data_IF_974172210040
#
_entry.id   IF_974172210040
#
_cell.length_a   1.000
_cell.length_b   1.000
_cell.length_c   1.000
_cell.angle_alpha   90.00
_cell.angle_beta   90.00
_cell.angle_gamma   90.00
#
_symmetry.space_group_name_H-M   'P 1'
#
loop_
_entity.id
_entity.type
_entity.pdbx_description
1 polymer ?
#
# COMPACT_ATOMS: atom_id res chain seq x y z
N UNK A 1 -30.79 -1.60 6.45
CA UNK A 1 -29.65 -1.14 5.92
C UNK A 1 -29.14 -2.75 7.04
N UNK A 2 -28.69 -3.78 6.83
CA UNK A 2 -28.12 -4.93 7.67
C UNK A 2 -27.11 -4.03 8.36
N UNK A 3 -27.41 -4.30 9.77
CA UNK A 3 -26.25 -3.89 10.86
C UNK A 3 -25.10 -4.02 10.48
N UNK A 4 -24.04 -3.24 10.32
CA UNK A 4 -22.91 -3.56 10.56
C UNK A 4 -22.49 -4.27 11.43
N UNK A 5 -21.48 -5.52 11.75
CA UNK A 5 -20.77 -5.80 12.52
C UNK A 5 -19.99 -5.41 13.24
N UNK A 6 -19.16 -4.78 12.64
CA UNK A 6 -17.49 -4.83 12.69
C UNK A 6 -17.32 -3.07 12.64
N UNK A 7 -16.42 -2.67 13.51
CA UNK A 7 -15.56 -1.77 14.05
C UNK A 7 -14.68 -1.08 13.48
N UNK A 8 -14.10 0.00 12.70
CA UNK A 8 -12.43 -0.03 12.53
C UNK A 8 -12.50 0.61 13.33
N UNK A 9 -11.15 0.42 13.81
CA UNK A 9 -10.22 1.54 15.03
C UNK A 9 -8.96 1.87 13.94
N UNK A 10 -8.65 3.07 14.42
CA UNK A 10 -7.69 3.62 14.03
C UNK A 10 -6.75 4.82 15.32
N UNK A 11 -7.27 4.88 16.21
CA UNK A 11 -7.04 5.67 16.44
C UNK A 11 -6.84 5.35 18.19
N UNK A 12 -7.06 5.46 19.94
CA UNK A 12 -6.60 5.11 20.58
C UNK A 12 -7.47 3.83 20.70
N UNK A 13 -8.75 3.35 20.35
CA UNK A 13 -9.57 2.18 20.84
C UNK A 13 -8.40 0.74 20.19
N UNK A 14 -7.37 1.05 19.61
CA UNK A 14 -6.35 0.11 19.49
C UNK A 14 -5.57 0.08 20.57
N UNK A 15 -5.18 0.78 21.49
CA UNK A 15 -4.61 0.32 23.00
C UNK A 15 -6.06 -0.26 23.74
N UNK A 16 -5.86 -1.73 24.27
CA UNK A 16 -6.82 -1.90 25.87
C UNK A 16 -6.61 -1.44 26.68
N UNK A 17 -5.51 -0.83 26.76
CA UNK A 17 -5.30 0.23 28.63
C UNK A 17 -6.21 1.73 28.13
N UNK A 18 -6.21 2.13 27.09
CA UNK A 18 -7.62 2.86 26.86
C UNK A 18 -8.93 2.63 26.58
N UNK A 19 -9.03 1.43 26.81
CA UNK A 19 -10.79 1.11 27.13
C UNK A 19 -11.31 1.17 28.78
N UNK A 20 -10.24 1.00 29.61
CA UNK A 20 -10.44 1.06 30.92
C UNK A 20 -11.41 2.97 31.63
N UNK A 21 -11.06 3.53 30.52
CA UNK A 21 -11.72 5.38 30.74
C UNK A 21 -13.39 5.38 31.37
N UNK A 22 -13.37 4.92 32.50
CA UNK A 22 -14.93 5.02 33.41
C UNK A 22 -16.27 4.81 32.76
N UNK A 23 -16.47 3.08 33.14
CA UNK A 23 -17.90 2.79 33.52
C UNK A 23 -17.91 1.69 34.48
N UNK A 24 -18.09 2.58 35.90
CA UNK A 24 -18.41 1.79 36.71
C UNK A 24 -19.99 0.18 36.82
N UNK A 25 -21.08 0.69 35.81
CA UNK A 25 -21.55 0.21 36.08
C UNK A 25 -22.50 -0.14 34.29
N UNK A 26 -21.23 -0.73 33.14
CA UNK A 26 -21.77 -1.51 32.22
C UNK A 26 -20.36 -2.37 32.13
N UNK A 27 -20.52 -2.92 30.71
CA UNK A 27 -19.92 -3.88 30.37
C UNK A 27 -18.44 -3.57 29.98
N UNK A 28 -17.64 -3.75 30.13
CA UNK A 28 -16.15 -3.14 29.69
C UNK A 28 -16.15 -3.59 28.53
N UNK A 29 -15.27 -2.62 27.45
CA UNK A 29 -14.94 -3.15 26.13
C UNK A 29 -14.46 -4.40 25.68
N UNK A 30 -13.62 -5.00 26.67
CA UNK A 30 -13.31 -7.01 26.22
C UNK A 30 -14.46 -7.70 25.98
N UNK A 31 -15.74 -6.71 26.86
CA UNK A 31 -16.23 -7.55 26.97
C UNK A 31 -17.85 -8.00 25.57
N UNK A 32 -17.31 -6.31 25.52
CA UNK A 32 -18.40 -6.42 23.69
C UNK A 32 -17.77 -6.24 22.46
N UNK A 33 -16.20 -5.80 22.78
CA UNK A 33 -15.14 -6.03 21.38
C UNK A 33 -14.32 -7.05 21.43
N UNK A 34 -14.50 -7.99 20.14
CA UNK A 34 -13.74 -9.36 19.82
C UNK A 34 -12.77 -8.74 18.90
N UNK A 35 -11.21 -8.39 18.89
CA UNK A 35 -9.91 -8.25 17.54
C UNK A 35 -10.40 -9.05 16.63
N UNK A 36 -10.53 -8.77 15.32
CA UNK A 36 -10.59 -9.98 14.73
C UNK A 36 -9.44 -9.80 13.65
N UNK A 37 -8.94 -8.72 13.30
CA UNK A 37 -7.80 -8.60 12.63
C UNK A 37 -7.19 -7.15 12.09
N UNK A 38 -5.76 -7.31 11.99
CA UNK A 38 -5.17 -5.65 11.12
C UNK A 38 -5.75 -5.82 10.12
N UNK A 39 -5.89 -4.52 9.72
CA UNK A 39 -6.41 -4.26 7.96
C UNK A 39 -6.37 -2.80 7.95
N UNK A 40 -6.66 -2.21 6.80
CA UNK A 40 -6.33 -0.29 6.09
C UNK A 40 -8.05 -0.36 5.75
N UNK A 41 -7.99 0.91 6.16
CA UNK A 41 -9.14 1.68 5.80
C UNK A 41 -8.60 2.36 4.15
N UNK A 42 -8.96 2.09 3.30
CA UNK A 42 -8.39 2.56 2.16
C UNK A 42 -8.98 4.03 1.53
N UNK A 43 -8.11 4.92 0.78
CA UNK A 43 -8.65 6.14 0.48
C UNK A 43 -8.92 7.46 1.53
N UNK A 44 -8.15 7.14 2.66
CA UNK A 44 -7.88 7.74 3.80
C UNK A 44 -6.76 8.00 4.52
N UNK A 45 -6.37 9.45 5.20
CA UNK A 45 -5.71 9.88 5.76
C UNK A 45 -6.12 10.08 7.19
N UNK A 46 -5.26 10.33 8.54
CA UNK A 46 -5.72 10.28 9.65
C UNK A 46 -5.40 12.23 9.72
N UNK A 47 -5.68 12.70 10.87
CA UNK A 47 -5.75 13.98 10.96
C UNK A 47 -6.16 14.62 12.43
N UNK A 48 -5.32 15.70 13.21
CA UNK A 48 -5.36 15.88 14.62
C UNK A 48 -6.51 17.12 14.58
N UNK A 49 -7.73 16.85 14.36
CA UNK A 49 -8.77 18.14 13.93
C UNK A 49 -9.72 18.66 15.27
N UNK A 50 -9.74 17.60 16.41
CA UNK A 50 -10.84 17.93 17.26
C UNK A 50 -10.07 18.48 18.49
N UNK A 51 -10.51 19.44 19.48
CA UNK A 51 -9.58 19.39 20.94
C UNK A 51 -10.47 18.36 21.80
N UNK A 52 -10.17 17.33 22.58
CA UNK A 52 -10.52 16.75 23.91
C UNK A 52 -9.37 17.28 24.90
N UNK A 53 -10.71 17.77 25.62
CA UNK A 53 -10.19 18.12 27.28
C UNK A 53 -9.44 16.91 28.38
N UNK A 54 -10.48 15.83 27.90
CA UNK A 54 -9.39 14.56 28.65
C UNK A 54 -8.29 13.71 27.88
N UNK A 55 -8.22 14.55 26.58
CA UNK A 55 -6.84 13.99 26.17
C UNK A 55 -5.67 15.34 26.05
N UNK A 56 -5.89 16.11 26.53
CA UNK A 56 -5.07 17.82 26.85
C UNK A 56 -4.51 18.37 25.51
N UNK A 57 -5.57 17.87 24.27
CA UNK A 57 -5.03 18.30 22.78
C UNK A 57 -5.58 17.84 21.97
N UNK A 58 -5.28 17.83 20.79
CA UNK A 58 -5.75 17.00 19.14
C UNK A 58 -6.14 15.77 19.74
N UNK A 59 -6.97 14.97 18.93
CA UNK A 59 -7.48 13.77 18.70
C UNK A 59 -7.60 13.41 17.59
N UNK A 60 -7.41 12.26 16.85
CA UNK A 60 -7.40 11.54 15.65
C UNK A 60 -8.68 11.78 14.71
N UNK A 61 -9.16 11.61 13.96
CA UNK A 61 -10.07 12.16 12.85
C UNK A 61 -9.44 11.33 11.46
N UNK A 62 -10.54 10.63 10.98
CA UNK A 62 -10.37 10.50 9.43
C UNK A 62 -10.92 11.58 8.70
N UNK A 63 -9.86 11.35 7.59
CA UNK A 63 -10.42 12.25 6.50
C UNK A 63 -10.15 11.35 4.57
N UNK A 64 -10.72 11.68 4.18
CA UNK A 64 -10.85 11.28 2.55
C UNK A 64 -9.40 11.57 1.92
N UNK A 65 -8.81 11.12 1.75
CA UNK A 65 -7.22 11.16 0.39
C UNK A 65 -6.94 9.82 -0.11
N UNK A 66 -7.61 9.62 -1.68
CA UNK A 66 -7.37 9.03 -2.61
C UNK A 66 -5.89 8.33 -2.08
N UNK A 67 -5.56 7.21 -2.98
CA UNK A 67 -4.34 6.33 -2.21
C UNK A 67 -3.56 6.18 -0.92
N UNK A 68 -4.38 6.39 -0.66
CA UNK A 68 -3.67 6.67 1.13
C UNK A 68 -4.49 5.25 1.73
N UNK A 69 -4.12 5.28 2.84
CA UNK A 69 -3.98 4.23 3.51
C UNK A 69 -4.21 4.29 5.17
N UNK A 70 -4.95 4.30 5.72
CA UNK A 70 -4.74 4.35 7.67
C UNK A 70 -4.68 3.11 7.92
N UNK A 71 -3.65 2.80 8.43
CA UNK A 71 -3.60 1.53 9.15
C UNK A 71 -4.56 1.12 10.87
N UNK A 72 -4.83 0.07 10.67
CA UNK A 72 -6.00 -0.14 11.83
C UNK A 72 -6.61 -1.37 12.29
N UNK A 73 -7.50 -1.72 13.24
CA UNK A 73 -8.12 -2.97 13.19
C UNK A 73 -9.52 -3.27 13.48
N UNK A 74 -10.11 -4.13 13.35
CA UNK A 74 -10.97 -4.60 12.70
C UNK A 74 -11.95 -5.41 14.02
N UNK A 75 -12.93 -5.20 14.69
CA UNK A 75 -12.90 -5.41 15.96
C UNK A 75 -14.56 -6.03 15.57
N UNK A 76 -15.17 -7.34 16.26
CA UNK A 76 -16.33 -7.48 16.17
C UNK A 76 -17.12 -7.14 17.46
N UNK A 77 -17.98 -6.73 16.86
CA UNK A 77 -19.25 -6.07 17.76
C UNK A 77 -20.10 -6.37 18.21
N UNK A 78 -20.29 -6.66 20.03
CA UNK A 78 -21.47 -7.66 20.20
C UNK A 78 -22.39 -6.84 20.79
N UNK A 79 -24.00 -7.38 19.74
CA UNK A 79 -25.06 -6.95 20.34
C UNK A 79 -24.85 -4.82 19.84
N UNK A 80 -26.04 -4.75 20.52
CA UNK A 80 -26.46 -3.54 20.23
C UNK A 80 -25.79 -2.61 21.73
N UNK A 81 -25.55 -3.78 22.74
CA UNK A 81 -24.67 -2.75 23.77
C UNK A 81 -23.35 -2.63 23.55
N UNK A 82 -22.71 -3.37 22.57
CA UNK A 82 -21.57 -2.85 22.46
C UNK A 82 -21.08 -1.51 21.42
N UNK A 83 -22.38 -1.41 20.89
CA UNK A 83 -22.26 -0.52 19.52
C UNK A 83 -22.88 0.77 20.80
N UNK A 84 -23.50 0.74 21.37
CA UNK A 84 -23.90 1.74 23.22
C UNK A 84 -22.23 2.49 23.62
N UNK A 85 -21.71 1.16 23.89
CA UNK A 85 -20.45 1.22 25.07
C UNK A 85 -19.75 2.35 23.58
N UNK A 86 -19.30 2.09 22.54
CA UNK A 86 -18.30 2.59 21.79
C UNK A 86 -19.03 4.13 21.64
N UNK A 87 -20.54 4.47 21.17
CA UNK A 87 -21.19 6.04 21.03
C UNK A 87 -20.52 6.26 22.26
N UNK A 88 -20.83 6.22 23.75
CA UNK A 88 -20.73 6.27 25.03
C UNK A 88 -19.04 7.20 24.98
N UNK A 89 -18.29 6.19 24.73
CA UNK A 89 -16.83 6.43 24.81
C UNK A 89 -15.98 8.08 23.36
N UNK A 90 -16.75 7.65 22.51
CA UNK A 90 -16.37 8.49 20.95
C UNK A 90 -17.44 9.34 21.28
N UNK A 91 -18.14 9.66 22.24
CA UNK A 91 -19.43 10.74 22.35
C UNK A 91 -20.05 11.31 21.37
N UNK A 92 -20.61 10.38 20.32
CA UNK A 92 -21.40 10.06 19.66
C UNK A 92 -23.10 10.36 19.78
N UNK A 93 -23.53 11.01 19.18
CA UNK A 93 -23.20 11.11 17.83
C UNK A 93 -22.64 13.10 17.56
N UNK A 94 -22.84 13.38 19.02
CA UNK A 94 -22.15 14.86 19.02
C UNK A 94 -21.14 15.59 18.75
N UNK A 95 -20.07 14.39 19.63
CA UNK A 95 -18.13 14.79 18.72
C UNK A 95 -17.99 14.00 18.15
N UNK A 96 -17.99 12.60 18.06
CA UNK A 96 -17.62 12.08 16.87
C UNK A 96 -19.51 11.64 15.96
N UNK A 97 -19.52 11.43 15.03
CA UNK A 97 -20.52 10.64 13.98
C UNK A 97 -19.99 9.05 13.44
N UNK A 98 -20.86 8.05 14.08
CA UNK A 98 -20.65 6.80 13.16
C UNK A 98 -20.67 7.12 11.56
N UNK A 99 -19.91 6.71 10.71
CA UNK A 99 -19.76 6.53 9.30
C UNK A 99 -19.27 5.14 8.79
N UNK A 100 -20.12 4.38 7.86
CA UNK A 100 -20.07 3.19 7.21
C UNK A 100 -18.59 3.70 6.08
N UNK A 101 -17.85 2.13 6.42
CA UNK A 101 -16.62 2.59 5.42
C UNK A 101 -16.24 1.20 4.87
N UNK A 102 -15.50 0.44 3.89
CA UNK A 102 -15.00 -0.75 3.99
C UNK A 102 -13.53 -0.63 3.73
N UNK A 103 -13.38 -1.33 4.42
CA UNK A 103 -11.59 -1.75 5.07
C UNK A 103 -11.02 -2.87 4.45
N UNK A 104 -10.11 -2.89 4.04
CA UNK A 104 -8.81 -4.45 3.36
C UNK A 104 -8.61 -4.56 3.88
N UNK A 105 -8.79 -6.34 4.51
CA UNK A 105 -7.68 -6.74 5.11
C UNK A 105 -6.29 -7.19 4.99
N UNK A 106 -5.49 -7.76 5.69
CA UNK A 106 -4.28 -7.95 5.15
C UNK A 106 -4.30 -8.78 3.67
N UNK A 107 -4.82 -9.92 3.38
CA UNK A 107 -5.54 -10.19 2.16
C UNK A 107 -5.96 -9.42 0.97
N UNK A 108 -6.28 -8.23 1.49
CA UNK A 108 -7.00 -7.61 0.04
C UNK A 108 -8.42 -7.38 -0.07
N UNK A 109 -9.23 -8.47 1.03
CA UNK A 109 -10.69 -8.44 0.86
C UNK A 109 -10.94 -7.54 1.75
N UNK A 110 -12.18 -6.99 0.56
CA UNK A 110 -12.88 -5.90 1.19
C UNK A 110 -13.99 -6.49 2.47
N UNK A 111 -14.22 -5.51 3.58
CA UNK A 111 -14.68 -5.97 4.57
C UNK A 111 -15.47 -4.32 5.43
N UNK A 112 -17.12 -4.52 4.81
CA UNK A 112 -17.67 -3.16 5.49
C UNK A 112 -17.77 -3.22 6.87
N UNK A 113 -17.41 -2.00 7.84
CA UNK A 113 -16.79 -1.86 8.91
C UNK A 113 -17.81 -0.55 9.01
N UNK A 114 -18.29 -0.05 10.40
CA UNK A 114 -18.16 1.21 10.92
C UNK A 114 -17.36 1.90 11.48
N UNK A 115 -17.31 3.24 11.16
CA UNK A 115 -16.13 3.84 12.03
C UNK A 115 -16.42 5.07 12.45
N UNK A 116 -15.90 5.70 13.29
CA UNK A 116 -16.13 7.37 14.25
C UNK A 116 -15.04 8.29 13.24
N UNK A 117 -15.95 9.43 13.07
CA UNK A 117 -15.21 10.75 12.44
C UNK A 117 -15.12 11.71 13.11
N UNK A 118 -14.62 13.05 13.56
CA UNK A 118 -15.14 14.22 13.75
C UNK A 118 -16.34 14.81 13.36
N UNK A 119 -17.29 15.49 13.94
CA UNK A 119 -18.47 15.96 13.72
C UNK A 119 -17.90 17.06 12.59
N UNK A 120 -18.61 17.41 11.92
CA UNK A 120 -18.11 18.82 10.88
C UNK A 120 -17.91 19.87 11.67
N UNK A 121 -18.77 20.14 12.84
CA UNK A 121 -18.94 21.17 13.26
C UNK A 121 -18.09 21.75 14.38
N UNK A 122 -17.49 20.51 14.61
CA UNK A 122 -16.07 20.37 15.86
C UNK A 122 -14.79 19.80 15.07
N UNK A 123 -14.77 20.27 13.65
CA UNK A 123 -13.27 20.04 13.05
C UNK A 123 -12.80 21.40 12.53
N UNK A 124 -11.83 21.64 13.22
CA UNK A 124 -10.65 22.01 13.06
C UNK A 124 -10.08 21.96 11.93
N UNK A 125 -8.99 23.17 11.02
CA UNK A 125 -8.01 22.53 10.51
C UNK A 125 -6.73 21.37 11.16
N UNK A 126 -6.18 22.09 12.35
CA UNK A 126 -5.34 21.22 13.09
C UNK A 126 -5.30 21.75 14.30
N UNK A 127 -5.22 20.62 15.28
CA UNK A 127 -5.15 20.75 16.50
C UNK A 127 -3.54 19.98 17.18
N UNK A 128 -3.13 20.77 17.55
CA UNK A 128 -1.97 20.04 18.19
C UNK A 128 -2.25 19.17 19.42
N UNK A 129 -1.59 17.59 18.85
CA UNK A 129 -2.07 16.23 20.25
C UNK A 129 -0.66 16.52 21.31
N UNK A 130 -1.69 16.11 22.75
CA UNK A 130 -0.65 16.04 23.84
C UNK A 130 -0.08 14.53 23.23
N UNK A 131 1.40 14.95 23.56
CA UNK A 131 2.54 13.54 23.35
C UNK A 131 1.59 12.12 24.00
N UNK A 132 1.46 11.93 24.84
CA UNK A 132 1.11 10.88 25.88
C UNK A 132 -0.68 9.70 24.81
N UNK A 133 -1.30 10.94 24.36
CA UNK A 133 -2.48 10.58 23.16
C UNK A 133 -1.46 10.24 22.02
N UNK A 134 -0.50 10.20 21.34
CA UNK A 134 0.09 10.17 20.64
C UNK A 134 0.74 9.11 20.60
N UNK A 135 1.50 8.46 21.96
CA UNK A 135 2.21 7.63 22.38
C UNK A 135 1.63 6.12 22.41
N UNK A 136 0.16 6.53 22.92
CA UNK A 136 -1.08 5.25 23.31
C UNK A 136 -1.62 4.97 21.81
N UNK A 137 -1.65 5.55 20.77
CA UNK A 137 -2.28 4.93 19.60
C UNK A 137 -0.75 4.49 18.94
N UNK A 138 0.19 4.91 19.53
CA UNK A 138 1.27 4.02 18.60
C UNK A 138 1.31 2.93 18.92
N UNK A 139 1.99 2.83 20.17
CA UNK A 139 1.94 1.64 21.20
C UNK A 139 0.44 0.74 20.27
N UNK A 140 -0.36 0.76 20.36
CA UNK A 140 -1.93 0.10 20.14
C UNK A 140 -1.78 -0.20 18.70
N UNK A 141 -1.31 0.42 17.83
CA UNK A 141 -0.90 -0.10 16.10
C UNK A 141 0.94 -0.88 16.21
N UNK A 142 1.70 -1.04 16.77
CA UNK A 142 3.20 -1.66 17.25
C UNK A 142 2.75 -2.84 17.16
N UNK A 143 1.94 -2.78 19.17
CA UNK A 143 1.47 -4.34 19.25
C UNK A 143 1.18 -5.40 18.15
N UNK A 144 0.66 -4.44 17.32
CA UNK A 144 0.23 -5.12 16.05
C UNK A 144 0.54 -5.23 14.64
N UNK A 145 1.77 -4.42 15.02
CA UNK A 145 2.50 -4.87 13.50
C UNK A 145 2.32 -4.08 12.30
N UNK A 146 1.27 -2.75 12.93
CA UNK A 146 0.81 -1.56 11.88
C UNK A 146 2.34 -0.72 11.85
N UNK A 147 2.38 -0.23 10.91
CA UNK A 147 3.23 1.28 10.58
C UNK A 147 2.59 2.46 11.78
N UNK A 148 3.34 3.30 11.95
CA UNK A 148 2.93 4.35 12.70
C UNK A 148 3.75 5.37 12.03
N UNK A 149 4.35 5.63 11.52
CA UNK A 149 4.44 6.91 10.99
C UNK A 149 3.88 7.90 10.47
N UNK A 150 2.56 7.56 10.02
CA UNK A 150 1.30 8.84 9.67
C UNK A 150 0.92 9.21 11.47
N UNK A 151 0.91 8.37 12.06
CA UNK A 151 0.57 9.40 13.40
C UNK A 151 1.60 10.56 13.47
N UNK A 152 2.70 10.28 13.63
CA UNK A 152 3.60 11.07 13.89
C UNK A 152 3.50 12.04 12.66
N UNK A 153 3.67 12.25 11.33
CA UNK A 153 3.26 12.91 10.61
C UNK A 153 2.38 14.09 10.69
N UNK A 154 1.02 13.43 11.02
CA UNK A 154 0.03 13.70 11.43
C UNK A 154 -0.26 14.87 12.53
N UNK A 155 0.65 14.22 13.54
CA UNK A 155 0.78 14.80 15.02
C UNK A 155 1.92 16.48 14.59
N UNK A 156 2.37 16.45 13.23
CA UNK A 156 2.98 17.75 13.40
C UNK A 156 2.80 18.38 12.18
N UNK A 157 1.59 18.17 11.83
CA UNK A 157 0.64 18.99 10.66
C UNK A 157 1.33 18.78 9.02
N UNK A 158 2.17 17.47 9.01
CA UNK A 158 2.76 17.24 8.11
C UNK A 158 1.82 16.31 6.59
N UNK A 159 0.66 16.09 7.23
CA UNK A 159 -0.01 15.07 6.61
C UNK A 159 -0.08 13.83 7.20
N UNK A 160 -1.21 13.04 7.20
CA UNK A 160 -1.46 11.31 7.90
C UNK A 160 -1.70 10.42 6.88
N UNK A 161 -1.67 10.69 5.51
CA UNK A 161 -1.72 9.29 4.54
C UNK A 161 0.19 8.36 4.70
N UNK A 162 -0.82 7.22 5.08
CA UNK A 162 0.14 6.01 4.54
C UNK A 162 -0.13 5.88 3.78
N UNK A 163 1.15 4.54 2.78
CA UNK A 163 0.36 3.76 1.54
C UNK A 163 1.79 3.94 0.67
N UNK A 164 1.60 2.56 -0.27
CA UNK A 164 2.88 2.40 -1.22
C UNK A 164 3.33 3.08 -2.18
N UNK A 165 2.44 4.48 -2.19
CA UNK A 165 3.11 5.16 -2.88
C UNK A 165 3.10 5.10 -5.04
N UNK A 166 2.66 3.49 -5.19
CA UNK A 166 2.96 3.18 -6.02
C UNK A 166 1.86 2.01 -6.60
N UNK A 167 1.69 1.85 -7.69
CA UNK A 167 0.87 0.84 -8.34
C UNK A 167 1.31 -0.33 -9.62
N UNK A 168 0.69 -1.78 -8.97
CA UNK A 168 1.72 -2.28 -10.03
C UNK A 168 -0.06 -2.70 -11.26
N UNK A 169 0.61 -2.78 -12.18
CA UNK A 169 -0.19 -2.85 -13.48
C UNK A 169 0.45 -4.36 -14.47
N UNK A 170 -0.35 -4.75 -14.67
CA UNK A 170 -0.06 -6.20 -15.27
C UNK A 170 -0.29 -7.00 -16.72
N UNK A 171 -1.11 -5.35 -17.43
CA UNK A 171 -1.92 -6.03 -18.59
C UNK A 171 -1.91 -4.15 -19.27
N UNK A 172 -3.23 -4.39 -19.90
CA UNK A 172 -3.17 -3.34 -21.21
C UNK A 172 -2.33 -1.76 -20.69
N UNK A 173 -2.20 -1.39 -19.50
CA UNK A 173 -1.55 -0.41 -19.08
C UNK A 173 -0.11 -0.50 -19.22
N UNK A 174 0.64 -1.59 -19.31
CA UNK A 174 2.30 -1.76 -19.13
C UNK A 174 3.06 -1.07 -20.55
N UNK A 175 4.05 -0.67 -20.00
CA UNK A 175 4.80 -0.40 -21.32
C UNK A 175 4.44 -1.07 -22.73
N UNK A 176 4.25 -0.27 -23.83
CA UNK A 176 4.04 -0.72 -25.49
C UNK A 176 2.99 -1.58 -25.36
N UNK A 177 1.96 -1.49 -24.42
CA UNK A 177 0.37 -1.96 -24.46
C UNK A 177 -0.12 -0.51 -24.97
N UNK A 178 -1.59 -0.95 -25.23
CA UNK A 178 -2.50 -0.43 -25.71
C UNK A 178 -3.24 0.67 -25.07
N UNK A 179 -2.67 0.99 -23.80
CA UNK A 179 -3.76 1.52 -22.55
C UNK A 179 -2.51 2.80 -22.03
N UNK A 180 -1.16 2.46 -22.22
CA UNK A 180 0.62 3.04 -21.69
C UNK A 180 -0.13 4.48 -21.71
N UNK A 181 -0.28 5.24 -22.46
CA UNK A 181 -0.86 6.77 -22.70
C UNK A 181 -1.30 7.25 -21.37
N UNK A 182 -2.17 6.50 -20.66
CA UNK A 182 -2.74 6.72 -19.65
C UNK A 182 -1.77 6.70 -18.28
N UNK A 183 -0.46 6.01 -18.37
CA UNK A 183 0.33 6.01 -17.64
C UNK A 183 1.16 7.33 -17.56
N UNK A 184 1.66 7.48 -19.28
CA UNK A 184 2.42 7.83 -19.43
C UNK A 184 1.90 9.64 -19.11
N UNK A 185 0.85 10.06 -19.41
CA UNK A 185 -0.08 11.34 -19.03
C UNK A 185 0.26 11.68 -17.66
N UNK A 186 0.46 10.87 -17.13
CA UNK A 186 0.93 11.07 -15.31
C UNK A 186 2.59 11.49 -14.96
N UNK A 187 3.23 11.70 -15.75
CA UNK A 187 4.49 11.79 -15.89
C UNK A 187 5.32 10.49 -14.80
N UNK A 188 5.03 9.71 -14.93
CA UNK A 188 5.73 8.61 -13.87
C UNK A 188 7.67 8.93 -13.63
N UNK A 189 7.92 9.10 -12.18
CA UNK A 189 8.74 9.09 -11.56
C UNK A 189 9.77 7.76 -12.11
N UNK A 190 9.14 6.45 -11.68
CA UNK A 190 9.59 5.61 -12.41
C UNK A 190 8.92 4.61 -13.06
N UNK A 191 9.24 3.53 -13.72
CA UNK A 191 8.36 2.13 -13.95
C UNK A 191 9.34 1.01 -14.01
N UNK A 192 9.07 0.29 -12.88
CA UNK A 192 10.14 -0.63 -13.46
C UNK A 192 9.37 -2.49 -13.67
N UNK A 193 9.92 -3.40 -14.30
CA UNK A 193 9.51 -4.45 -14.48
C UNK A 193 9.42 -5.21 -12.88
N UNK A 194 7.95 -6.16 -12.78
CA UNK A 194 7.79 -6.69 -11.11
C UNK A 194 7.21 -7.68 -11.38
N UNK A 195 6.50 -8.34 -10.49
CA UNK A 195 5.59 -9.54 -10.43
C UNK A 195 4.76 -9.44 -8.93
N UNK A 196 3.55 -9.86 -8.97
CA UNK A 196 2.75 -10.71 -7.63
C UNK A 196 2.30 -11.51 -7.90
N UNK A 197 1.76 -12.70 -6.61
CA UNK A 197 0.79 -13.38 -6.57
C UNK A 197 -0.21 -13.66 -7.48
N UNK A 198 -0.45 -14.35 -7.75
CA UNK A 198 -2.23 -15.11 -8.68
C UNK A 198 -2.23 -15.17 -9.91
N UNK A 199 -3.20 -15.75 -10.37
CA UNK A 199 -3.39 -16.30 -11.66
C UNK A 199 -3.75 -15.14 -12.88
N UNK A 200 -3.49 -14.84 -13.64
CA UNK A 200 -3.68 -14.21 -14.77
C UNK A 200 -4.90 -14.94 -16.25
N UNK A 201 -5.65 -14.65 -16.91
CA UNK A 201 -6.73 -14.78 -17.70
C UNK A 201 -7.22 -13.79 -18.63
N UNK A 202 -7.37 -14.03 -19.45
CA UNK A 202 -7.68 -13.75 -20.63
C UNK A 202 -9.37 -13.32 -20.88
N UNK A 203 -9.91 -12.09 -20.93
CA UNK A 203 -11.28 -11.94 -20.67
C UNK A 203 -12.03 -11.52 -22.17
N UNK A 204 -10.94 -11.97 -23.26
CA UNK A 204 -11.26 -11.35 -25.05
C UNK A 204 -10.53 -10.11 -25.07
N UNK A 205 -9.60 -10.41 -24.63
CA UNK A 205 -8.71 -9.05 -25.22
C UNK A 205 -8.34 -8.19 -23.98
N UNK A 206 -9.26 -8.51 -23.16
CA UNK A 206 -8.92 -7.54 -21.39
C UNK A 206 -8.63 -8.65 -20.28
N UNK A 207 -6.92 -8.47 -19.91
CA UNK A 207 -6.49 -8.69 -18.90
C UNK A 207 -7.00 -8.85 -17.35
N UNK A 208 -7.25 -10.39 -16.55
CA UNK A 208 -7.65 -9.98 -15.64
C UNK A 208 -6.74 -11.07 -14.41
N UNK A 209 -6.42 -10.43 -13.27
CA UNK A 209 -5.63 -10.68 -12.22
C UNK A 209 -6.44 -10.92 -11.35
N UNK A 210 -6.75 -12.81 -11.09
CA UNK A 210 -7.26 -13.26 -10.23
C UNK A 210 -6.58 -13.59 -9.08
N UNK A 211 -7.44 -13.50 -7.60
CA UNK A 211 -6.62 -13.75 -6.42
C UNK A 211 -7.38 -14.49 -5.26
N UNK A 212 -6.95 -15.33 -4.74
CA UNK A 212 -7.66 -16.11 -3.87
C UNK A 212 -6.43 -17.25 -3.53
N UNK A 213 -6.53 -18.46 -2.56
CA UNK A 213 -5.93 -19.57 -2.12
C UNK A 213 -6.10 -20.38 -3.20
N UNK A 214 -6.56 -20.32 -4.05
CA UNK A 214 -7.23 -21.15 -5.42
C UNK A 214 -6.32 -21.08 -6.61
N UNK A 215 -5.84 -19.89 -6.46
CA UNK A 215 -5.11 -19.06 -7.42
C UNK A 215 -3.74 -18.90 -7.33
N UNK A 216 -3.10 -19.31 -7.20
CA UNK A 216 -1.50 -19.88 -7.23
C UNK A 216 -0.81 -19.78 -8.66
N UNK A 217 -0.06 -18.89 -8.37
CA UNK A 217 0.85 -18.22 -9.57
C UNK A 217 1.69 -17.27 -9.22
N UNK A 218 2.56 -16.59 -10.45
CA UNK A 218 3.16 -15.17 -10.61
C UNK A 218 2.51 -14.42 -11.24
N UNK A 219 1.98 -13.73 -11.57
CA UNK A 219 1.69 -12.93 -12.72
C UNK A 219 2.55 -11.36 -12.54
N UNK A 220 3.27 -11.29 -13.92
CA UNK A 220 4.60 -10.32 -14.42
C UNK A 220 3.54 -8.93 -15.03
N UNK A 221 4.50 -7.78 -14.27
CA UNK A 221 3.76 -6.71 -14.62
C UNK A 221 4.92 -5.52 -14.14
N UNK A 222 4.28 -4.19 -14.01
CA UNK A 222 5.37 -3.10 -14.29
C UNK A 222 4.93 -2.51 -12.63
N UNK A 223 5.81 -1.87 -11.88
CA UNK A 223 5.83 -1.22 -10.52
C UNK A 223 5.79 0.15 -10.99
N UNK A 224 4.34 1.02 -10.85
CA UNK A 224 4.78 2.68 -11.46
C UNK A 224 4.49 3.16 -10.22
N UNK A 225 5.48 4.14 -10.09
CA UNK A 225 5.78 5.72 -8.89
C UNK A 225 5.42 7.13 -10.04
N UNK A 226 4.16 8.06 -9.47
CA UNK A 226 4.51 8.94 -9.65
C UNK A 226 4.56 10.07 -8.92
N UNK A 227 4.63 11.06 -9.27
CA UNK A 227 4.31 12.39 -8.32
C UNK A 227 3.04 12.62 -7.65
N UNK A 228 2.25 12.74 -8.87
CA UNK A 228 0.70 12.93 -8.98
C UNK A 228 -0.25 11.69 -8.43
N UNK A 229 0.03 10.58 -7.51
CA UNK A 229 -0.24 9.57 -7.27
C UNK A 229 -2.00 9.75 -7.32
N UNK A 230 -2.33 10.43 -6.88
CA UNK A 230 -4.09 10.29 -6.36
C UNK A 230 -4.33 11.01 -8.12
N UNK A 231 -3.90 11.72 -8.68
CA UNK A 231 -4.67 11.86 -10.03
C UNK A 231 -4.22 11.05 -11.10
N UNK A 232 -3.01 10.04 -10.54
CA UNK A 232 -2.76 8.29 -11.09
C UNK A 232 -3.97 7.63 -11.40
N UNK A 233 -3.77 7.95 -9.37
CA UNK A 233 -5.10 6.30 -9.26
C UNK A 233 -6.70 6.65 -9.72
N UNK A 234 -7.25 8.07 -9.57
CA UNK A 234 -8.70 8.92 -9.99
C UNK A 234 -8.69 8.04 -11.98
N UNK A 235 -7.49 8.43 -12.38
CA UNK A 235 -7.12 7.56 -13.85
C UNK A 235 -7.47 6.23 -14.26
N UNK A 236 -6.60 5.81 -13.18
CA UNK A 236 -6.81 4.39 -13.62
C UNK A 236 -8.25 3.83 -12.53
N UNK A 237 -8.68 4.22 -12.25
CA UNK A 237 -10.06 3.88 -11.49
C UNK A 237 -11.06 4.05 -12.44
N UNK A 238 -10.85 4.81 -13.40
CA UNK A 238 -12.19 4.74 -14.47
C UNK A 238 -11.33 4.39 -15.81
N UNK A 239 -10.69 3.93 -15.94
CA UNK A 239 -9.55 2.55 -16.92
C UNK A 239 -10.58 1.33 -16.55
N UNK A 240 -9.84 1.12 -15.05
CA UNK A 240 -10.19 -0.38 -14.55
C UNK A 240 -11.75 -0.63 -14.11
N UNK A 241 -12.59 0.96 -14.39
CA UNK A 241 -14.15 0.33 -13.61
C UNK A 241 -14.33 0.01 -12.12
N UNK A 242 -13.57 0.86 -11.77
CA UNK A 242 -13.59 1.09 -9.96
C UNK A 242 -14.28 2.40 -9.60
N UNK A 243 -15.56 1.89 -9.07
CA UNK A 243 -16.46 2.77 -8.48
C UNK A 243 -16.47 3.19 -7.41
N UNK A 244 -15.34 2.31 -6.49
CA UNK A 244 -15.30 2.75 -5.16
C UNK A 244 -15.18 1.28 -4.37
N UNK A 245 -14.46 1.13 -3.08
CA UNK A 245 -15.16 0.39 -2.63
C UNK A 245 -16.04 -0.13 -2.04
N UNK A 246 -16.18 -1.68 -2.00
CA UNK A 246 -18.18 -2.27 -1.61
C UNK A 246 -18.73 -1.74 -3.08
N UNK A 247 -18.73 -1.35 -3.72
CA UNK A 247 -19.43 -0.77 -4.73
C UNK A 247 -19.64 -2.63 -5.33
N UNK A 248 -20.61 -2.94 -6.08
CA UNK A 248 -21.10 -4.21 -6.58
C UNK A 248 -20.68 -3.87 -7.79
N UNK A 249 -20.57 -3.18 -8.38
CA UNK A 249 -20.93 -2.58 -10.34
C UNK A 249 -19.67 -2.24 -10.53
N UNK A 250 -18.23 -2.58 -9.49
CA UNK A 250 -16.90 -2.91 -9.86
C UNK A 250 -16.21 -4.21 -11.04
N UNK A 251 -15.82 -3.47 -11.85
CA UNK A 251 -15.29 -4.52 -13.01
C UNK A 251 -13.86 -4.97 -12.23
N UNK A 252 -13.34 -3.79 -11.94
CA UNK A 252 -12.24 -4.79 -10.89
C UNK A 252 -12.24 -3.76 -9.46
N UNK A 253 -11.86 -4.44 -8.77
CA UNK A 253 -11.47 -4.24 -7.43
C UNK A 253 -10.32 -3.77 -7.29
N UNK A 254 -9.66 -2.37 -6.28
CA UNK A 254 -8.80 -1.81 -6.26
C UNK A 254 -7.97 -2.51 -4.74
N UNK A 255 -6.81 -3.61 -4.63
CA UNK A 255 -6.49 -4.07 -3.30
C UNK A 255 -5.11 -3.62 -3.31
N UNK A 256 -4.32 -3.75 -2.37
CA UNK A 256 -3.34 -3.41 -1.73
C UNK A 256 -2.10 -4.67 -1.52
N UNK A 257 -1.45 -5.13 -2.63
CA UNK A 257 -0.63 -6.66 -2.22
C UNK A 257 0.70 -6.34 -2.01
N UNK A 258 1.59 -7.69 -1.97
CA UNK A 258 3.18 -7.40 -1.98
C UNK A 258 3.26 -7.78 -3.54
N UNK A 259 4.43 -6.88 -4.14
CA UNK A 259 5.05 -6.91 -5.25
C UNK A 259 6.54 -7.34 -5.43
N UNK A 260 7.20 -8.62 -5.74
CA UNK A 260 8.60 -8.42 -6.33
C UNK A 260 9.08 -7.88 -7.06
N UNK A 261 10.28 -7.60 -7.08
CA UNK A 261 11.09 -6.80 -7.97
C UNK A 261 12.37 -7.31 -8.75
N UNK A 262 11.93 -8.55 -8.77
CA UNK A 262 12.82 -9.75 -9.64
C UNK A 262 14.55 -9.74 -8.66
N UNK A 263 14.48 -8.90 -8.01
CA UNK A 263 15.89 -8.87 -7.34
C UNK A 263 15.95 -9.66 -5.84
N UNK A 264 15.07 -10.19 -5.62
CA UNK A 264 14.66 -10.51 -3.74
C UNK A 264 13.90 -8.79 -2.74
N UNK A 265 13.76 -7.77 -3.72
CA UNK A 265 13.30 -7.03 -2.95
C UNK A 265 11.81 -7.20 -3.11
N UNK A 266 10.84 -6.90 -2.08
CA UNK A 266 9.62 -6.73 -1.84
C UNK A 266 8.87 -5.59 -1.56
N UNK A 267 7.56 -4.76 -2.41
CA UNK A 267 6.92 -3.60 -1.38
C UNK A 267 5.85 -4.13 -1.78
N UNK A 268 4.85 -3.38 -1.25
CA UNK A 268 3.49 -3.27 -0.96
C UNK A 268 3.14 -2.00 -2.29
N UNK A 269 2.12 -2.51 -3.05
CA UNK A 269 1.57 -2.01 -3.82
C UNK A 269 0.04 -1.99 -4.12
N UNK A 270 -0.38 -0.43 -4.70
CA UNK A 270 -2.13 -0.80 -5.09
C UNK A 270 -1.70 -1.84 -6.45
N UNK A 271 -2.92 -2.71 -6.57
CA UNK A 271 -3.38 -3.39 -8.40
C UNK A 271 -4.66 -2.99 -8.15
N UNK A 272 -5.13 -3.89 -9.47
CA UNK A 272 -6.38 -3.90 -9.50
C UNK A 272 -6.48 -5.55 -9.91
N UNK A 273 -7.67 -6.06 -9.18
CA UNK A 273 -8.42 -7.42 -9.58
C UNK A 273 -9.81 -7.88 -9.85
N UNK A 274 -9.82 -8.63 -10.71
CA UNK A 274 -10.75 -8.79 -11.27
C UNK A 274 -12.28 -9.13 -9.94
N UNK A 275 -13.54 -8.42 -10.30
CA UNK A 275 -14.53 -8.76 -9.32
C UNK A 275 -15.23 -9.22 -9.32
N UNK A 276 -15.11 -10.14 -10.81
CA UNK A 276 -16.88 -10.59 -11.84
C UNK A 276 -16.39 -12.13 -11.70
N UNK A 277 -17.09 -12.64 -11.87
CA UNK A 277 -16.79 -14.42 -12.42
C UNK A 277 -15.90 -14.49 -13.53
N UNK A 278 -15.01 -15.15 -13.93
CA UNK A 278 -14.11 -15.17 -14.52
C UNK A 278 -14.44 -16.81 -15.33
N UNK A 279 -16.09 -17.01 -15.20
CA UNK A 279 -16.31 -18.43 -16.69
C UNK A 279 -16.03 -18.21 -17.65
N UNK A 280 -15.33 -18.86 -18.37
CA UNK A 280 -14.78 -18.96 -19.85
C UNK A 280 -13.87 -18.33 -20.05
N UNK A 281 -13.55 -17.70 -18.91
CA UNK A 281 -12.01 -16.82 -19.52
C UNK A 281 -10.83 -17.73 -19.78
N UNK A 282 -9.65 -17.34 -20.62
CA UNK A 282 -8.92 -18.21 -21.47
C UNK A 282 -7.56 -18.12 -20.38
N UNK A 283 -7.39 -18.80 -19.63
CA UNK A 283 -6.06 -18.76 -18.46
C UNK A 283 -4.60 -18.83 -18.98
N UNK A 284 -4.25 -17.91 -18.41
CA UNK A 284 -2.42 -17.14 -19.00
C UNK A 284 -1.65 -17.89 -18.17
N UNK A 285 -1.12 -19.20 -18.31
CA UNK A 285 -0.23 -20.40 -17.74
C UNK A 285 0.79 -19.50 -17.06
N UNK A 286 1.72 -18.68 -18.36
CA UNK A 286 2.95 -18.05 -18.13
C UNK A 286 3.18 -16.76 -16.82
N UNK A 287 1.60 -16.38 -17.12
CA UNK A 287 0.89 -15.26 -15.69
C UNK A 287 1.58 -13.89 -16.55
N UNK A 288 2.07 -13.68 -17.51
CA UNK A 288 2.69 -12.65 -18.77
C UNK A 288 1.37 -12.18 -19.70
N UNK A 289 0.98 -11.16 -19.69
CA UNK A 289 0.01 -10.51 -21.02
C UNK A 289 0.67 -10.39 -21.99
N UNK A 290 1.89 -10.30 -22.09
CA UNK A 290 2.83 -9.88 -23.28
C UNK A 290 3.26 -11.06 -23.96
N UNK A 291 3.84 -12.17 -23.02
CA UNK A 291 3.82 -13.30 -23.92
C UNK A 291 2.76 -14.17 -24.38
N UNK A 292 1.62 -13.73 -23.46
CA UNK A 292 0.08 -14.04 -24.40
C UNK A 292 0.38 -13.73 -25.91
N UNK A 293 0.86 -12.04 -25.99
CA UNK A 293 -0.10 -11.49 -27.28
C UNK A 293 1.44 -11.62 -28.41
N UNK A 294 2.71 -12.89 -27.11
CA UNK A 294 3.79 -12.64 -28.46
C UNK A 294 4.64 -11.18 -28.40
N UNK A 295 4.45 -10.39 -27.68
CA UNK A 295 5.29 -9.47 -27.53
C UNK A 295 6.16 -8.96 -26.77
N UNK A 296 6.50 -10.03 -25.89
CA UNK A 296 7.29 -10.00 -24.76
C UNK A 296 8.35 -9.68 -24.86
N UNK A 297 9.21 -10.10 -26.18
CA UNK A 297 10.27 -10.02 -26.43
C UNK A 297 10.89 -8.91 -27.12
N UNK A 298 10.52 -8.00 -27.65
CA UNK A 298 10.36 -6.76 -28.29
C UNK A 298 9.57 -5.71 -27.14
N UNK A 299 8.83 -6.11 -25.97
CA UNK A 299 8.51 -5.20 -25.07
C UNK A 299 10.42 -4.93 -24.41
N UNK A 300 10.69 -6.10 -23.65
CA UNK A 300 12.01 -6.55 -23.06
C UNK A 300 13.40 -5.73 -23.87
N UNK A 301 12.89 -6.00 -25.30
CA UNK A 301 14.10 -5.17 -26.25
C UNK A 301 14.03 -3.67 -26.25
N UNK A 302 13.13 -3.42 -26.33
CA UNK A 302 12.03 -1.52 -25.60
C UNK A 302 13.60 -1.09 -24.32
N UNK A 303 12.70 -2.00 -23.45
CA UNK A 303 13.19 -1.71 -21.79
C UNK A 303 15.03 -1.32 -21.80
N UNK A 304 15.55 -2.27 -22.53
CA UNK A 304 16.75 -2.43 -22.66
C UNK A 304 17.45 -1.37 -23.35
N UNK A 305 16.86 -0.83 -24.31
CA UNK A 305 17.31 0.09 -25.34
C UNK A 305 17.36 1.59 -24.61
N UNK A 306 15.62 1.50 -23.67
CA UNK A 306 15.31 3.01 -23.36
C UNK A 306 16.58 3.46 -22.39
N UNK A 307 16.98 2.03 -21.51
CA UNK A 307 18.29 2.70 -20.44
C UNK A 307 19.21 2.75 -20.71
N UNK A 308 19.93 1.73 -21.83
CA UNK A 308 21.29 1.59 -21.92
C UNK A 308 21.67 2.67 -22.98
N UNK A 309 21.00 2.69 -24.12
CA UNK A 309 21.06 3.13 -25.40
C UNK A 309 21.58 2.62 -26.30
N UNK A 310 22.81 2.83 -26.64
CA UNK A 310 23.64 2.52 -27.51
C UNK A 310 25.04 1.50 -26.71
N UNK A 311 24.84 1.68 -25.08
CA UNK A 311 25.94 1.45 -24.47
C UNK A 311 25.43 0.05 -24.01
N UNK A 312 25.23 -1.27 -24.28
CA UNK A 312 24.93 -2.07 -23.63
C UNK A 312 25.91 -3.20 -22.66
N UNK A 313 27.30 -3.14 -23.51
CA UNK A 313 28.56 -3.80 -23.15
C UNK A 313 28.73 -3.71 -22.48
N UNK A 314 28.74 -1.83 -22.03
CA UNK A 314 28.95 -0.77 -21.13
C UNK A 314 28.44 -1.07 -19.53
N UNK A 315 26.79 -1.29 -19.80
CA UNK A 315 26.10 -2.00 -18.55
C UNK A 315 26.33 -2.99 -18.25
N UNK A 316 26.61 -3.84 -18.60
CA UNK A 316 26.61 -5.39 -18.90
C UNK A 316 28.12 -5.51 -18.25
N UNK A 317 29.16 -4.56 -18.19
CA UNK A 317 30.30 -4.15 -17.50
C UNK A 317 30.06 -3.99 -16.16
N UNK A 318 29.24 -2.91 -15.96
CA UNK A 318 28.84 -2.55 -14.98
C UNK A 318 28.47 -3.25 -13.59
N UNK A 319 27.25 -4.17 -14.17
CA UNK A 319 26.44 -4.64 -13.76
C UNK A 319 27.28 -6.27 -12.56
N UNK A 320 28.44 -6.88 -13.76
CA UNK A 320 29.54 -7.13 -13.12
C UNK A 320 30.15 -6.80 -12.49
N UNK A 321 30.62 -5.96 -12.29
CA UNK A 321 31.56 -5.32 -11.17
C UNK A 321 30.52 -5.10 -10.29
N UNK A 322 29.45 -4.56 -10.32
CA UNK A 322 28.69 -4.28 -8.97
C UNK A 322 27.83 -5.44 -8.51
N UNK A 323 27.22 -6.82 -8.63
CA UNK A 323 26.38 -7.21 -8.10
C UNK A 323 26.57 -8.70 -8.79
N UNK A 324 28.09 -9.03 -9.49
CA UNK A 324 28.28 -10.34 -9.87
C UNK A 324 29.69 -10.47 -8.36
N UNK A 325 29.88 -11.14 -7.23
CA UNK A 325 30.83 -11.62 -6.65
C UNK A 325 31.94 -11.92 -7.20
N UNK A 326 32.88 -11.19 -7.37
CA UNK A 326 34.14 -11.29 -8.25
C UNK A 326 34.28 -12.73 -9.00
N UNK A 327 33.92 -12.74 -10.18
CA UNK A 327 33.66 -13.29 -11.24
C UNK A 327 35.42 -14.43 -11.38
N UNK A 328 35.44 -15.22 -10.72
CA UNK A 328 36.82 -16.18 -11.67
C UNK A 328 36.64 -15.98 -12.98
N UNK A 329 35.97 -15.22 -13.99
CA UNK A 329 35.93 -15.12 -15.10
C UNK A 329 34.80 -14.08 -15.39
N UNK A 330 35.31 -13.01 -15.05
CA UNK A 330 34.78 -11.52 -15.97
C UNK A 330 33.94 -11.66 -17.31
N UNK A 331 35.13 -12.50 -18.26
CA UNK A 331 34.49 -12.28 -19.99
C UNK A 331 33.04 -13.34 -20.13
N UNK A 332 33.60 -14.52 -19.22
CA UNK A 332 32.03 -15.59 -19.01
C UNK A 332 31.16 -14.94 -18.63
N UNK A 333 31.49 -14.46 -17.42
CA UNK A 333 30.26 -13.17 -16.77
C UNK A 333 29.35 -12.60 -18.02
N UNK A 334 30.12 -11.56 -18.50
CA UNK A 334 29.52 -10.58 -19.44
C UNK A 334 28.79 -11.68 -20.65
N UNK A 335 29.17 -12.53 -21.21
CA UNK A 335 28.53 -13.18 -22.22
C UNK A 335 27.58 -13.79 -21.77
N UNK A 336 27.46 -14.21 -20.52
CA UNK A 336 26.03 -15.06 -19.59
C UNK A 336 24.85 -13.87 -20.10
N UNK A 337 25.30 -12.27 -19.83
CA UNK A 337 24.32 -11.27 -19.64
C UNK A 337 24.02 -10.92 -20.97
N UNK A 338 24.92 -10.89 -22.02
CA UNK A 338 24.63 -10.35 -23.43
C UNK A 338 23.62 -11.35 -24.10
N UNK A 339 22.78 -11.03 -24.90
CA UNK A 339 21.92 -9.89 -24.71
C UNK A 339 21.34 -9.29 -23.34
N UNK A 340 21.29 -8.48 -23.00
CA UNK A 340 20.35 -7.86 -21.45
C UNK A 340 18.45 -8.40 -21.70
N UNK A 341 18.53 -7.87 -22.61
CA UNK A 341 16.89 -8.15 -22.96
C UNK A 341 17.00 -9.85 -22.63
N UNK A 342 17.67 -11.00 -23.13
CA UNK A 342 17.82 -12.20 -22.74
C UNK A 342 18.29 -12.98 -21.22
N UNK A 343 19.28 -11.78 -20.62
CA UNK A 343 19.16 -12.02 -19.49
C UNK A 343 18.42 -11.38 -18.13
N UNK A 344 17.39 -10.34 -18.72
CA UNK A 344 15.79 -10.23 -18.18
C UNK A 344 15.29 -10.81 -18.47
N UNK A 345 14.90 -11.73 -19.21
CA UNK A 345 13.71 -12.62 -19.51
C UNK A 345 14.16 -13.61 -18.96
N UNK A 346 15.38 -14.25 -18.65
CA UNK A 346 15.66 -15.50 -17.93
C UNK A 346 15.57 -15.04 -16.35
N UNK A 347 15.68 -13.97 -16.01
CA UNK A 347 15.57 -13.30 -14.71
C UNK A 347 16.85 -13.60 -13.83
N UNK A 348 18.22 -13.43 -14.70
CA UNK A 348 19.70 -13.79 -14.39
C UNK A 348 20.05 -12.52 -13.85
N UNK A 349 18.67 -10.89 -14.23
CA UNK A 349 19.12 -9.43 -13.76
C UNK A 349 17.34 -8.84 -13.72
N UNK A 350 17.45 -7.77 -12.97
CA UNK A 350 16.35 -7.16 -12.74
C UNK A 350 16.55 -5.92 -13.54
N UNK A 351 15.82 -4.96 -13.79
CA UNK A 351 15.44 -3.85 -14.16
C UNK A 351 15.99 -3.03 -13.26
N UNK A 352 15.56 -3.16 -12.30
CA UNK A 352 16.29 -2.45 -11.30
C UNK A 352 17.70 -2.20 -11.10
N UNK A 353 18.34 -3.74 -11.25
CA UNK A 353 20.20 -3.56 -10.99
C UNK A 353 20.62 -2.69 -12.40
N UNK A 354 19.66 -2.83 -13.75
CA UNK A 354 19.97 -2.16 -14.69
C UNK A 354 20.10 -0.94 -15.23
N UNK A 355 19.57 -0.47 -14.16
CA UNK A 355 18.48 1.39 -13.56
C UNK A 355 20.22 1.72 -12.99
N UNK A 356 20.52 1.34 -11.83
CA UNK A 356 21.58 1.23 -10.90
C UNK A 356 22.64 0.89 -11.66
N UNK A 357 22.76 0.11 -12.44
CA UNK A 357 24.26 0.64 -13.35
C UNK A 357 24.22 1.65 -14.69
N UNK A 358 23.60 2.09 -14.88
CA UNK A 358 23.20 2.97 -15.57
C UNK A 358 23.54 4.12 -15.35
N UNK A 359 22.63 4.55 -14.25
CA UNK A 359 22.55 5.96 -13.10
C UNK A 359 23.56 5.96 -12.00
N UNK A 360 24.08 4.60 -11.90
CA UNK A 360 25.01 4.65 -10.03
C UNK A 360 23.72 4.55 -9.03
N UNK A 361 23.72 3.90 -7.79
CA UNK A 361 23.36 4.08 -6.53
C UNK A 361 22.19 5.23 -6.48
N UNK A 362 20.09 4.53 -6.84
CA UNK A 362 19.42 5.08 -6.80
C UNK A 362 19.25 6.13 -5.24
N UNK A 363 19.20 7.30 -5.35
CA UNK A 363 18.51 8.13 -4.22
C UNK A 363 17.33 7.24 -3.98
N UNK A 364 17.79 6.63 -2.42
CA UNK A 364 16.23 6.23 -2.49
C UNK A 364 15.07 7.10 -1.93
N UNK A 365 13.86 7.54 -2.97
CA UNK A 365 12.93 7.59 -2.94
C UNK A 365 11.96 7.02 -2.34
N UNK A 366 11.60 7.23 -0.79
CA UNK A 366 11.63 6.02 0.29
C UNK A 366 12.89 5.59 1.21
N UNK A 367 13.30 6.54 1.96
CA UNK A 367 14.42 5.68 3.12
C UNK A 367 12.86 5.29 4.37
N UNK A 368 12.96 3.87 4.63
CA UNK A 368 12.89 3.70 5.80
C UNK A 368 13.43 4.82 6.67
N UNK A 369 12.45 6.17 7.68
CA UNK A 369 13.11 6.49 8.58
C UNK A 369 14.03 6.34 9.55
N UNK A 370 15.27 6.12 9.27
CA UNK A 370 16.12 5.52 10.83
C UNK A 370 16.43 6.42 11.48
N UNK A 371 15.84 6.19 12.86
CA UNK A 371 15.90 6.59 13.79
C UNK A 371 17.20 7.28 14.19
N UNK A 372 17.51 8.40 14.06
CA UNK A 372 18.75 9.43 14.59
C UNK A 372 18.74 8.60 16.28
N UNK A 373 19.72 8.32 16.38
CA UNK A 373 20.29 7.94 17.39
C UNK A 373 21.06 9.02 18.31
N UNK A 374 20.31 9.17 19.17
CA UNK A 374 21.01 10.84 19.79
C UNK A 374 22.38 10.00 20.79
N UNK A 375 23.83 10.39 20.15
CA UNK A 375 24.72 10.43 20.91
C UNK A 375 24.34 11.33 22.18
N UNK A 376 24.44 10.67 23.66
CA UNK A 376 24.35 11.28 24.75
C UNK A 376 26.06 11.74 24.57
N UNK A 377 26.31 12.59 24.93
CA UNK A 377 27.77 13.58 25.14
C UNK A 377 27.46 13.19 26.96
N UNK A 378 28.27 12.12 27.43
CA UNK A 378 28.81 11.95 28.67
C UNK A 378 29.57 13.51 28.72
N UNK A 379 29.58 14.26 29.40
CA UNK A 379 30.71 15.12 29.98
C UNK A 379 31.17 14.69 31.06
N UNK A 380 32.10 14.49 31.37
CA UNK A 380 33.13 14.16 32.36
C UNK A 380 33.17 15.49 33.13
N UNK A 381 32.35 16.00 34.21
CA UNK A 381 32.99 16.60 35.34
C UNK A 381 34.39 16.26 35.65
N UNK A 382 35.41 17.33 35.64
CA UNK A 382 37.13 17.31 36.30
C UNK A 382 36.87 18.52 37.35
N UNK A 383 37.01 18.44 38.98
CA UNK A 383 37.00 19.09 39.81
C UNK A 383 35.88 18.49 40.74
#
# INVERSE_FOLDING_TARGET
MKETRYYFGYGSNLNPDDWNLRNPDGPGFADVLEYVGAAWLPDAEVAFTAKSQGRRGGVLDVRDRIGSLVPGAIFRVHGEQGWRALDRKEGAPAFYQRVDRVALGMDGREIPVTTYTVTPDRRHRFVKPHEDYVRAVIAGLRDRGLPDEHVLAAAENRGGGSGPGCVFVYGTLMRGEALHETIEECHPESILLAETRGRLVDLGGIPALLRGPEHDGRVRGELVVCRDFEALLRRLDRVEGFRGFGSPDNMYRRIVTGVGMMDGHERQAWTYVYARPAEGATPIPSGDWREHRGTRRQALEAIVRARCGRGERRVAKALVDQFLVRPRDARAAMAKLLPLADALERGDISERELVMAVEGPMRSGCSPIRPRTIRTATRKAKR
#
